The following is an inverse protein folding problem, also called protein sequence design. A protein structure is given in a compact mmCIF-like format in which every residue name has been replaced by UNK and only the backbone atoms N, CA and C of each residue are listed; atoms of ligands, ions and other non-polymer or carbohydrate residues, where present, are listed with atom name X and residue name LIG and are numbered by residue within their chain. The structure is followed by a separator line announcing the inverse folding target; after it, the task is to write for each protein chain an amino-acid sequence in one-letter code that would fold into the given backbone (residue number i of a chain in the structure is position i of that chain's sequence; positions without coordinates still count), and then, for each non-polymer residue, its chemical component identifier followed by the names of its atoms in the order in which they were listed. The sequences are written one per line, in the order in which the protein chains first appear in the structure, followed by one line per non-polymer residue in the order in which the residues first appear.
data_IF_566233007825
#
_entry.id   IF_566233007825
#
_cell.length_a   1.000
_cell.length_b   1.000
_cell.length_c   1.000
_cell.angle_alpha   90.00
_cell.angle_beta   90.00
_cell.angle_gamma   90.00
#
_symmetry.space_group_name_H-M   'P 1'
#
loop_
_entity.id
_entity.type
_entity.pdbx_description
1 polymer ?
#
# COMPACT_ATOMS: atom_id res chain seq x y z
N UNK A 1 12.14 13.47 19.96
CA UNK A 1 13.23 12.43 19.91
C UNK A 1 12.40 11.65 21.14
N UNK A 2 12.57 11.86 22.01
CA UNK A 2 12.09 10.51 23.18
C UNK A 2 10.57 9.91 22.82
N UNK A 3 9.77 11.13 23.11
CA UNK A 3 8.01 10.51 22.82
C UNK A 3 7.94 10.06 21.96
N UNK A 4 8.79 10.60 20.75
CA UNK A 4 8.38 9.94 19.24
C UNK A 4 8.98 8.45 18.95
N UNK A 5 10.24 8.45 19.98
CA UNK A 5 11.00 6.80 19.71
C UNK A 5 9.99 6.06 20.65
N UNK A 6 9.53 6.37 21.68
CA UNK A 6 8.61 5.28 22.88
C UNK A 6 7.75 5.00 21.87
N UNK A 7 6.49 5.98 21.51
CA UNK A 7 5.23 5.60 20.56
C UNK A 7 6.33 5.06 19.38
N UNK A 8 6.71 4.90 18.05
CA UNK A 8 7.69 3.52 17.59
C UNK A 8 7.83 2.64 17.77
N UNK A 9 8.53 2.37 19.42
CA UNK A 9 9.02 0.76 20.31
C UNK A 9 7.72 0.47 20.79
N UNK A 10 6.96 1.16 21.50
CA UNK A 10 6.35 0.71 22.50
C UNK A 10 4.95 0.67 22.39
N UNK A 11 4.68 1.20 21.33
CA UNK A 11 2.78 1.19 20.96
C UNK A 11 2.96 -0.06 20.16
N UNK A 12 1.89 -0.34 20.18
CA UNK A 12 0.78 -1.51 19.23
C UNK A 12 1.40 -1.00 17.91
N UNK A 13 2.06 -1.89 17.02
CA UNK A 13 2.43 -1.70 15.80
C UNK A 13 1.18 -0.71 14.91
N UNK A 14 0.11 -1.91 14.72
CA UNK A 14 -1.14 -1.58 14.31
C UNK A 14 -1.32 0.16 14.76
N UNK A 15 -1.14 0.90 15.57
CA UNK A 15 -1.19 2.12 15.81
C UNK A 15 -0.24 3.13 15.27
N UNK A 16 1.01 2.71 15.08
CA UNK A 16 2.25 3.51 14.59
C UNK A 16 1.73 4.15 13.06
N UNK A 17 2.11 5.43 12.99
CA UNK A 17 2.19 6.06 11.53
C UNK A 17 3.45 5.83 11.03
N UNK A 18 2.73 5.11 9.61
CA UNK A 18 4.52 4.33 9.43
C UNK A 18 5.28 5.70 7.75
N UNK A 19 3.70 6.65 7.63
CA UNK A 19 4.01 7.20 6.62
C UNK A 19 5.15 8.75 6.61
N UNK A 20 5.07 9.23 8.39
CA UNK A 20 5.52 10.27 8.56
C UNK A 20 6.95 10.12 9.42
N UNK A 21 7.47 8.72 9.85
CA UNK A 21 8.53 8.08 10.64
C UNK A 21 9.51 8.54 10.00
N UNK A 22 9.85 8.19 8.36
CA UNK A 22 11.04 8.97 7.85
C UNK A 22 10.95 10.14 7.72
N UNK A 23 10.27 10.86 7.41
CA UNK A 23 10.35 12.50 7.32
C UNK A 23 10.47 13.04 8.67
N UNK A 24 9.73 12.70 9.46
CA UNK A 24 9.82 13.17 11.16
C UNK A 24 11.28 12.89 11.94
N UNK A 25 12.27 11.94 11.50
CA UNK A 25 13.59 11.24 11.91
C UNK A 25 14.56 12.18 11.25
N UNK A 26 14.35 12.38 9.90
CA UNK A 26 15.06 12.79 9.11
C UNK A 26 15.07 14.91 10.15
N UNK A 27 13.85 14.95 9.94
CA UNK A 27 14.11 16.39 10.59
C UNK A 27 14.45 16.51 11.94
N UNK A 28 14.35 15.55 12.65
CA UNK A 28 14.59 15.18 14.14
C UNK A 28 16.45 15.37 14.02
N UNK A 29 16.84 14.70 13.07
CA UNK A 29 18.09 14.54 12.73
C UNK A 29 19.00 15.69 12.04
N UNK A 30 17.94 16.60 11.35
CA UNK A 30 18.49 17.78 11.01
C UNK A 30 18.87 18.90 11.90
N UNK A 31 17.59 19.09 13.09
CA UNK A 31 17.53 19.97 14.13
C UNK A 31 18.68 19.44 15.17
N UNK A 32 18.76 18.26 15.56
CA UNK A 32 20.04 18.01 16.60
C UNK A 32 21.50 18.14 15.03
N UNK A 33 21.55 18.06 14.59
CA UNK A 33 22.93 18.26 13.93
C UNK A 33 23.13 20.13 13.86
N UNK A 34 21.87 21.09 13.97
CA UNK A 34 22.22 22.41 13.80
C UNK A 34 22.08 22.70 15.51
N UNK A 35 21.52 22.07 16.42
CA UNK A 35 21.85 22.33 17.96
C UNK A 35 22.94 22.00 18.27
N UNK A 36 23.97 21.03 17.56
CA UNK A 36 25.51 20.47 18.46
C UNK A 36 26.06 21.88 17.74
N UNK A 37 25.86 22.57 16.56
CA UNK A 37 27.13 24.13 16.44
C UNK A 37 26.28 24.91 17.40
N UNK A 38 25.03 25.25 17.20
CA UNK A 38 24.14 26.31 18.15
C UNK A 38 25.03 25.85 20.12
N UNK A 39 24.79 25.07 19.96
CA UNK A 39 25.67 24.75 21.53
C UNK A 39 27.48 24.56 21.63
N UNK A 40 27.88 25.02 20.96
CA UNK A 40 29.39 24.80 20.59
C UNK A 40 29.73 25.10 21.59
N UNK A 41 29.32 26.78 22.60
CA UNK A 41 30.13 26.84 23.65
C UNK A 41 29.47 26.67 24.88
N UNK A 42 28.48 25.68 24.54
CA UNK A 42 27.99 24.88 26.02
C UNK A 42 28.20 23.50 26.31
N UNK A 43 29.29 22.83 26.55
CA UNK A 43 29.19 21.66 26.58
C UNK A 43 28.76 20.56 26.91
N UNK A 44 27.49 21.06 27.47
CA UNK A 44 26.16 19.96 28.37
C UNK A 44 25.40 20.41 27.85
N UNK A 45 25.30 21.40 26.67
CA UNK A 45 23.87 21.23 26.07
C UNK A 45 24.20 20.47 24.66
N UNK A 46 25.45 21.05 24.50
CA UNK A 46 26.04 20.20 22.98
C UNK A 46 25.92 18.40 23.50
N UNK A 47 26.63 17.91 24.49
CA UNK A 47 26.81 16.44 24.75
C UNK A 47 25.22 15.64 24.63
N UNK A 48 24.45 16.66 25.16
CA UNK A 48 22.81 16.12 25.19
C UNK A 48 22.53 15.76 23.88
N UNK A 49 22.43 16.68 22.62
CA UNK A 49 22.21 16.83 21.41
C UNK A 49 22.95 16.01 20.65
N UNK A 50 24.79 15.85 20.62
CA UNK A 50 25.39 14.47 20.48
C UNK A 50 24.39 13.21 20.96
N UNK A 51 24.35 13.12 22.23
CA UNK A 51 23.77 11.76 22.63
C UNK A 51 22.26 11.19 21.77
N UNK A 52 21.63 12.68 21.73
CA UNK A 52 20.20 12.44 20.44
C UNK A 52 20.34 12.10 19.20
N UNK A 53 21.38 12.51 18.95
CA UNK A 53 21.72 12.30 17.58
C UNK A 53 22.40 11.33 17.12
N UNK A 54 22.73 10.37 18.71
CA UNK A 54 23.42 9.54 18.14
C UNK A 54 22.40 7.76 17.94
N UNK A 55 21.49 8.39 19.20
CA UNK A 55 20.12 7.63 19.26
C UNK A 55 19.47 7.55 17.66
N UNK A 56 19.43 8.44 17.56
CA UNK A 56 18.71 8.25 15.86
C UNK A 56 19.76 7.71 14.55
N UNK A 57 20.81 7.95 15.07
CA UNK A 57 21.39 7.24 13.85
C UNK A 57 21.27 5.80 13.91
N UNK A 58 21.23 4.98 15.46
CA UNK A 58 20.66 3.73 15.86
C UNK A 58 19.41 3.39 15.37
N UNK A 59 18.37 4.02 15.33
CA UNK A 59 17.13 4.41 15.16
C UNK A 59 16.82 4.01 13.54
N UNK A 60 17.33 4.79 12.66
CA UNK A 60 17.39 4.98 11.14
C UNK A 60 17.71 3.20 10.30
N UNK A 61 18.92 2.77 10.61
CA UNK A 61 18.49 1.42 9.96
C UNK A 61 17.52 0.25 10.30
N UNK A 62 16.52 0.97 11.24
CA UNK A 62 15.41 0.44 11.51
C UNK A 62 14.16 0.33 11.12
N UNK A 63 14.02 2.12 10.79
CA UNK A 63 12.78 1.40 9.96
C UNK A 63 12.61 1.32 9.08
N UNK A 64 13.52 1.08 7.76
CA UNK A 64 12.73 -0.08 6.92
C UNK A 64 11.98 -1.63 7.18
N UNK A 65 12.41 -1.65 8.04
CA UNK A 65 12.05 -3.05 8.54
C UNK A 65 10.29 -2.54 9.45
N UNK A 66 10.92 -1.42 10.18
CA UNK A 66 9.33 -1.07 10.45
C UNK A 66 8.58 -1.18 9.93
N UNK A 67 8.78 -0.28 8.97
CA UNK A 67 7.83 0.67 7.33
C UNK A 67 7.39 -1.03 6.91
N UNK A 68 8.54 -2.06 6.85
CA UNK A 68 8.11 -3.47 6.19
C UNK A 68 6.60 -4.28 6.76
N UNK A 69 6.95 -4.06 8.45
CA UNK A 69 5.68 -4.82 9.12
C UNK A 69 4.88 -4.10 9.09
N UNK A 70 4.87 -2.89 8.68
CA UNK A 70 3.74 -2.14 8.41
C UNK A 70 3.14 -1.74 7.76
N UNK A 71 3.31 -3.04 5.97
CA UNK A 71 3.14 -2.64 5.16
C UNK A 71 1.41 -3.14 4.57
N UNK A 72 0.98 -2.32 4.02
CA UNK A 72 -0.88 -2.81 4.23
C UNK A 72 -0.71 -3.71 3.10
N UNK A 73 -0.15 -4.14 2.11
CA UNK A 73 0.07 -4.75 1.40
C UNK A 73 0.27 -6.44 2.02
N UNK A 74 0.14 -6.82 3.47
CA UNK A 74 0.58 -7.73 4.27
C UNK A 74 -0.80 -8.44 4.58
N UNK A 75 -0.47 -9.55 3.94
CA UNK A 75 -1.70 -10.64 4.28
C UNK A 75 -1.23 -11.81 5.23
N UNK A 76 -2.00 -13.20 5.51
CA UNK A 76 -1.49 -13.83 6.16
C UNK A 76 -0.54 -14.98 5.28
N UNK A 77 -0.55 -15.32 4.17
CA UNK A 77 0.20 -15.88 3.56
C UNK A 77 1.69 -15.20 3.67
N UNK A 78 1.59 -14.10 3.76
CA UNK A 78 2.89 -13.61 3.92
C UNK A 78 3.66 -13.67 5.02
N UNK A 79 2.82 -13.42 5.90
CA UNK A 79 3.22 -13.68 7.20
C UNK A 79 3.35 -15.09 7.76
N UNK A 80 2.98 -16.21 7.20
CA UNK A 80 3.17 -17.54 6.69
C UNK A 80 4.76 -17.72 6.15
N UNK A 81 4.64 -17.23 5.31
CA UNK A 81 5.83 -17.47 4.29
C UNK A 81 6.71 -16.64 5.50
N UNK A 82 6.68 -15.69 6.09
CA UNK A 82 7.74 -15.30 7.23
C UNK A 82 8.56 -16.44 7.84
N UNK A 83 7.14 -16.81 8.61
CA UNK A 83 7.21 -17.45 9.71
C UNK A 83 8.08 -19.23 8.92
N UNK A 84 8.04 -19.58 7.69
CA UNK A 84 8.36 -20.15 7.17
C UNK A 84 9.74 -20.43 7.08
N UNK A 85 10.74 -19.32 6.25
CA UNK A 85 11.41 -19.07 6.52
C UNK A 85 12.65 -18.77 7.57
N UNK A 86 12.10 -17.94 8.88
CA UNK A 86 12.49 -17.62 9.68
C UNK A 86 12.61 -18.87 11.07
N UNK A 87 11.19 -19.34 11.18
CA UNK A 87 11.06 -19.93 12.26
C UNK A 87 10.05 -18.75 13.68
N UNK A 88 9.96 -17.50 13.23
CA UNK A 88 9.22 -16.69 14.11
C UNK A 88 7.94 -16.38 13.51
N UNK A 89 6.87 -16.70 14.94
CA UNK A 89 5.32 -16.27 14.94
C UNK A 89 4.78 -15.10 15.15
N UNK A 90 4.60 -14.11 13.70
CA UNK A 90 4.12 -13.18 14.50
C UNK A 90 2.39 -13.01 15.09
N UNK A 91 2.39 -12.81 16.01
CA UNK A 91 1.04 -12.30 16.32
C UNK A 91 0.11 -11.29 16.37
N UNK A 92 -0.08 -10.59 15.63
CA UNK A 92 -0.40 -9.22 15.88
C UNK A 92 -1.87 -8.64 16.48
N UNK A 93 -2.87 -10.34 16.96
CA UNK A 93 -3.97 -9.95 17.28
C UNK A 93 -3.58 -9.38 18.55
N UNK A 94 -2.45 -9.37 19.20
CA UNK A 94 -2.01 -9.13 20.63
C UNK A 94 -1.53 -8.14 20.71
N UNK A 95 -1.22 -7.25 20.16
CA UNK A 95 -0.89 -5.92 20.24
C UNK A 95 0.72 -5.78 20.22
N UNK A 96 1.26 -6.98 19.54
CA UNK A 96 2.42 -6.69 19.31
C UNK A 96 3.62 -5.07 18.73
N UNK A 97 3.99 -5.21 19.88
CA UNK A 97 5.26 -3.88 19.23
C UNK A 97 6.45 -3.95 18.86
N UNK A 98 6.76 -2.84 18.29
CA UNK A 98 8.07 -3.02 17.18
C UNK A 98 9.41 -3.32 18.34
N UNK A 99 9.47 -3.27 19.64
CA UNK A 99 10.53 -3.27 20.08
C UNK A 99 10.12 -5.14 20.82
N UNK A 100 8.91 -5.50 20.30
CA UNK A 100 8.76 -7.10 20.48
C UNK A 100 9.38 -7.73 19.64
N UNK A 101 8.95 -7.77 18.11
CA UNK A 101 9.60 -8.03 16.89
C UNK A 101 11.10 -8.07 17.41
N UNK A 102 11.69 -6.78 17.95
CA UNK A 102 13.00 -7.02 17.49
C UNK A 102 13.73 -7.95 18.98
N UNK A 103 12.99 -8.19 19.71
CA UNK A 103 13.33 -9.04 20.48
C UNK A 103 13.23 -10.67 19.98
N UNK A 104 12.18 -10.93 19.50
CA UNK A 104 11.76 -12.25 18.48
C UNK A 104 12.85 -11.94 17.89
N UNK A 105 13.90 -11.51 17.43
CA UNK A 105 14.75 -11.54 16.53
C UNK A 105 14.70 -11.36 14.83
N UNK A 106 13.45 -10.98 14.87
CA UNK A 106 13.08 -10.28 13.37
C UNK A 106 14.35 -9.24 13.00
N UNK A 107 14.91 -8.24 13.56
CA UNK A 107 16.27 -7.57 13.22
C UNK A 107 17.05 -8.47 12.54
N UNK A 108 17.24 -9.32 12.80
CA UNK A 108 18.31 -10.29 12.47
C UNK A 108 17.73 -10.76 10.59
N UNK A 109 16.38 -10.68 10.66
CA UNK A 109 15.70 -11.04 9.28
C UNK A 109 15.29 -10.40 8.78
N UNK A 110 16.15 -9.09 8.63
CA UNK A 110 15.31 -7.76 8.17
C UNK A 110 14.67 -7.76 6.64
N UNK A 111 16.15 -8.61 6.02
CA UNK A 111 16.67 -8.52 4.41
C UNK A 111 15.82 -9.62 3.90
N UNK A 112 14.89 -10.71 4.69
CA UNK A 112 13.53 -11.73 4.42
C UNK A 112 12.22 -10.81 4.51
N UNK A 113 12.57 -9.89 5.65
CA UNK A 113 11.26 -9.28 5.41
C UNK A 113 10.98 -8.01 5.00
N UNK A 114 11.99 -7.24 4.01
CA UNK A 114 11.67 -6.17 3.28
C UNK A 114 11.57 -7.16 1.60
N UNK A 115 12.09 -8.07 1.34
CA UNK A 115 11.90 -9.35 0.32
C UNK A 115 10.28 -9.60 0.57
N UNK A 116 9.74 -10.10 1.36
CA UNK A 116 8.48 -10.12 1.82
C UNK A 116 7.54 -8.78 1.56
N UNK A 117 7.79 -7.92 2.41
CA UNK A 117 7.08 -6.81 2.17
C UNK A 117 7.26 -6.01 0.41
N UNK A 118 8.11 -6.51 -0.11
CA UNK A 118 8.39 -5.88 -1.31
C UNK A 118 7.36 -6.57 -2.21
N UNK A 119 7.44 -7.56 -1.98
CA UNK A 119 6.02 -8.76 -2.99
C UNK A 119 4.96 -8.20 -2.71
N UNK A 120 4.63 -8.34 -1.21
CA UNK A 120 3.01 -7.65 -0.82
C UNK A 120 2.80 -6.14 -1.77
N UNK A 121 3.85 -5.14 -1.39
CA UNK A 121 3.16 -3.81 -1.89
C UNK A 121 3.00 -4.35 -3.32
N UNK A 122 3.70 -4.90 -4.39
CA UNK A 122 3.42 -5.11 -5.39
C UNK A 122 1.82 -5.64 -6.11
N UNK A 123 2.11 -6.96 -4.94
CA UNK A 123 0.22 -7.68 -4.81
C UNK A 123 -0.73 -6.59 -4.55
N UNK A 124 -0.01 -5.49 -3.14
CA UNK A 124 -1.47 -4.54 -2.68
C UNK A 124 -1.61 -3.52 -3.99
N UNK A 125 -0.43 -3.51 -4.57
CA UNK A 125 -0.79 -2.04 -6.10
C UNK A 125 -2.14 -2.91 -6.93
N UNK A 126 -1.83 -4.16 -7.42
CA UNK A 126 -3.12 -4.89 -8.06
C UNK A 126 -4.45 -5.05 -7.38
N UNK A 127 -4.39 -5.24 -6.46
CA UNK A 127 -5.42 -5.01 -5.58
C UNK A 127 -6.02 -4.17 -5.62
N UNK A 128 -5.76 -3.18 -5.42
CA UNK A 128 -5.91 -1.64 -5.85
C UNK A 128 -6.30 -1.03 -6.81
N UNK A 129 -5.70 -1.70 -8.03
CA UNK A 129 -5.76 -1.16 -8.89
C UNK A 129 -7.21 -1.84 -9.58
N UNK A 130 -7.53 -3.40 -9.17
CA UNK A 130 -8.57 -4.07 -9.45
C UNK A 130 -10.27 -3.58 -8.68
N UNK A 131 -9.63 -3.44 -7.43
CA UNK A 131 -10.65 -2.52 -6.64
C UNK A 131 -11.32 -1.66 -6.74
N UNK A 132 -10.24 -0.09 -7.11
CA UNK A 132 -10.78 0.63 -7.65
C UNK A 132 -11.34 0.62 -9.46
N UNK A 133 -10.93 -0.49 -10.07
CA UNK A 133 -11.90 -0.23 -11.39
C UNK A 133 -13.02 -0.95 -10.99
N UNK A 134 -13.49 -1.71 -10.19
CA UNK A 134 -14.57 -2.39 -10.27
C UNK A 134 -15.29 -1.16 -9.52
N UNK A 135 -15.19 -0.57 -8.04
CA UNK A 135 -16.21 0.91 -7.91
C UNK A 135 -16.26 1.18 -8.76
N UNK A 136 -15.24 2.17 -9.92
CA UNK A 136 -15.92 3.29 -10.46
C UNK A 136 -17.00 2.50 -11.59
N UNK A 137 -17.57 1.43 -11.87
CA UNK A 137 -18.59 1.00 -12.80
C UNK A 137 -19.87 0.54 -11.18
N UNK A 138 -19.78 1.00 -10.20
CA UNK A 138 -20.80 0.50 -9.36
C UNK A 138 -21.90 1.51 -9.77
N UNK A 139 -21.48 2.71 -9.84
CA UNK A 139 -22.29 3.99 -9.91
C UNK A 139 -22.51 3.99 -11.39
N UNK A 140 -22.14 3.50 -12.46
CA UNK A 140 -21.93 3.91 -14.09
C UNK A 140 -23.79 3.25 -14.41
N UNK A 141 -24.21 4.18 -15.48
CA UNK A 141 -25.79 3.95 -15.53
C UNK A 141 -26.00 4.62 -17.13
N UNK A 142 -26.23 3.61 -17.58
CA UNK A 142 -26.50 3.47 -19.13
C UNK A 142 -27.81 4.56 -19.30
N UNK A 143 -27.84 5.33 -20.23
CA UNK A 143 -29.18 6.29 -20.42
C UNK A 143 -30.43 5.42 -21.31
N UNK A 144 -31.04 5.14 -21.52
CA UNK A 144 -32.53 4.95 -22.48
C UNK A 144 -33.17 5.83 -22.58
N UNK A 145 -33.48 5.90 -23.90
CA UNK A 145 -34.35 7.47 -24.17
C UNK A 145 -35.73 7.00 -25.09
N UNK A 146 -36.89 7.06 -25.26
CA UNK A 146 -37.77 6.70 -26.09
C UNK A 146 -37.48 7.25 -27.71
N UNK A 147 -37.40 6.49 -28.60
CA UNK A 147 -37.42 6.54 -29.87
C UNK A 147 -38.80 6.95 -30.45
N UNK A 148 -38.75 8.32 -30.84
CA UNK A 148 -39.92 8.86 -31.18
C UNK A 148 -41.45 8.40 -30.91
N UNK A 149 -42.10 8.22 -31.57
CA UNK A 149 -43.56 7.16 -31.09
C UNK A 149 -43.51 5.31 -31.41
N UNK A 150 -42.17 5.02 -32.08
CA UNK A 150 -42.69 3.32 -32.16
C UNK A 150 -42.84 3.01 -31.08
N UNK A 151 -42.99 3.25 -29.75
CA UNK A 151 -42.68 2.43 -28.42
C UNK A 151 -40.97 1.53 -28.36
N UNK A 152 -40.23 1.72 -28.61
CA UNK A 152 -38.94 1.34 -28.85
C UNK A 152 -37.72 2.64 -28.01
N UNK A 153 -36.79 2.16 -27.19
CA UNK A 153 -35.98 3.35 -27.01
C UNK A 153 -34.71 2.60 -27.28
N UNK A 154 -33.41 4.20 -27.58
CA UNK A 154 -33.04 4.07 -28.08
C UNK A 154 -31.32 3.77 -26.44
N UNK A 155 -30.37 3.52 -26.82
CA UNK A 155 -29.32 3.79 -26.00
C UNK A 155 -28.66 4.90 -25.96
N UNK A 156 -28.14 5.42 -25.21
CA UNK A 156 -26.75 6.45 -25.10
C UNK A 156 -26.21 6.08 -24.23
N UNK A 157 -24.61 5.81 -24.76
CA UNK A 157 -23.50 6.02 -24.51
C UNK A 157 -22.84 7.53 -24.21
N UNK A 158 -22.39 7.77 -23.41
CA UNK A 158 -21.89 8.98 -23.28
C UNK A 158 -19.89 8.50 -23.29
N UNK A 159 -19.72 9.99 -24.20
CA UNK A 159 -18.11 9.60 -24.16
C UNK A 159 -16.94 9.22 -23.02
N UNK A 160 -17.38 9.79 -21.82
CA UNK A 160 -16.98 8.69 -20.61
C UNK A 160 -16.82 7.89 -20.21
N UNK A 161 -17.88 7.30 -20.54
CA UNK A 161 -18.08 5.67 -20.52
C UNK A 161 -17.78 4.45 -21.22
N UNK A 162 -16.73 5.40 -22.39
CA UNK A 162 -17.21 4.30 -23.81
C UNK A 162 -15.34 5.04 -23.50
N UNK A 163 -14.80 5.95 -23.15
CA UNK A 163 -13.08 6.15 -22.36
C UNK A 163 -12.93 4.97 -21.45
N UNK A 164 -13.43 5.26 -20.48
CA UNK A 164 -13.75 4.64 -18.94
C UNK A 164 -13.23 3.02 -19.11
N UNK A 165 -13.99 2.47 -20.39
CA UNK A 165 -14.68 0.74 -20.83
C UNK A 165 -13.19 0.62 -21.43
N UNK A 166 -12.72 1.60 -22.53
CA UNK A 166 -11.10 1.10 -23.06
C UNK A 166 -10.17 1.49 -22.37
N UNK A 167 -10.23 2.54 -21.25
CA UNK A 167 -8.94 2.52 -20.62
C UNK A 167 -8.52 1.50 -19.40
N UNK A 168 -9.78 1.16 -18.79
CA UNK A 168 -10.05 -0.60 -17.71
C UNK A 168 -9.75 -1.61 -18.90
N UNK A 169 -10.04 -1.47 -19.81
CA UNK A 169 -9.47 -2.88 -21.01
C UNK A 169 -7.65 -2.74 -20.80
N UNK A 170 -7.33 -2.00 -20.97
CA UNK A 170 -5.69 -1.86 -21.45
C UNK A 170 -5.22 -1.88 -19.93
N UNK A 171 -5.97 -1.36 -19.36
CA UNK A 171 -5.25 -1.70 -17.75
C UNK A 171 -5.71 -2.90 -17.15
N UNK A 172 -6.36 -3.60 -17.43
CA UNK A 172 -6.45 -4.90 -16.58
C UNK A 172 -5.78 -5.86 -17.46
N UNK A 173 -5.29 -5.54 -18.91
CA UNK A 173 -4.64 -6.29 -19.70
C UNK A 173 -3.14 -6.23 -19.11
N UNK A 174 -2.59 -4.60 -18.18
CA UNK A 174 -1.89 -4.36 -17.98
C UNK A 174 -1.09 -5.03 -16.56
N UNK A 175 -2.03 -5.56 -16.01
CA UNK A 175 -2.16 -6.21 -14.59
C UNK A 175 -1.78 -7.73 -14.72
N UNK A 176 -3.03 -8.09 -15.69
CA UNK A 176 -2.84 -9.43 -15.89
C UNK A 176 -1.57 -10.00 -16.68
N UNK A 177 -0.70 -8.86 -17.06
CA UNK A 177 1.46 -9.78 -17.25
C UNK A 177 1.84 -9.49 -16.15
N UNK A 178 1.26 -8.96 -14.94
CA UNK A 178 2.25 -8.78 -13.33
C UNK A 178 2.62 -10.13 -13.27
N UNK A 179 3.73 -10.38 -12.68
CA UNK A 179 4.15 -11.53 -12.02
C UNK A 179 3.78 -11.65 -10.74
N UNK A 180 3.02 -10.57 -10.18
CA UNK A 180 2.42 -10.74 -8.69
C UNK A 180 1.21 -10.55 -8.86
N UNK A 181 0.43 -11.01 -10.06
CA UNK A 181 -1.04 -11.15 -10.77
C UNK A 181 -0.99 -12.73 -9.33
N UNK A 182 -0.57 -13.58 -9.23
CA UNK A 182 -0.93 -14.90 -8.22
C UNK A 182 -2.49 -15.21 -7.49
N UNK A 183 -2.25 -14.55 -6.43
CA UNK A 183 -3.16 -14.60 -5.48
C UNK A 183 -5.08 -13.74 -5.94
N UNK A 184 -4.76 -12.99 -7.26
CA UNK A 184 -5.72 -12.39 -7.91
C UNK A 184 -6.28 -12.90 -9.38
N UNK A 185 -5.93 -13.54 -9.81
CA UNK A 185 -5.66 -14.06 -11.27
C UNK A 185 -7.06 -14.59 -11.81
N UNK A 186 -7.67 -15.23 -10.98
CA UNK A 186 -9.25 -15.12 -10.80
C UNK A 186 -10.34 -14.23 -11.42
N UNK A 187 -9.88 -13.37 -10.24
CA UNK A 187 -10.35 -11.63 -10.55
C UNK A 187 -10.24 -11.07 -11.59
N UNK A 188 -8.82 -11.34 -11.61
CA UNK A 188 -8.73 -10.54 -12.94
C UNK A 188 -9.22 -10.86 -14.36
N UNK A 189 -9.04 -12.07 -14.57
CA UNK A 189 -10.01 -12.87 -15.66
C UNK A 189 -11.13 -12.67 -15.45
N UNK A 190 -11.91 -13.17 -14.60
CA UNK A 190 -13.34 -12.46 -14.44
C UNK A 190 -13.40 -11.03 -14.61
N UNK A 191 -13.07 -9.96 -14.57
CA UNK A 191 -13.10 -8.70 -14.39
C UNK A 191 -12.85 -8.40 -16.32
N UNK A 192 -12.03 -8.83 -17.29
CA UNK A 192 -11.57 -8.80 -17.85
C UNK A 192 -12.47 -9.13 -18.88
N UNK A 193 -12.99 -10.82 -18.66
CA UNK A 193 -14.44 -11.02 -19.45
C UNK A 193 -15.23 -9.89 -19.23
N UNK A 194 -15.91 -9.19 -18.13
CA UNK A 194 -17.29 -9.12 -18.10
C UNK A 194 -16.83 -7.32 -18.56
N UNK A 195 -15.62 -6.54 -18.78
CA UNK A 195 -15.21 -5.13 -19.44
C UNK A 195 -15.35 -6.01 -20.97
N UNK A 196 -14.82 -7.21 -21.53
CA UNK A 196 -15.09 -7.73 -23.15
C UNK A 196 -16.61 -7.98 -23.09
N UNK A 197 -17.64 -8.16 -22.79
CA UNK A 197 -18.58 -8.83 -22.71
C UNK A 197 -19.38 -7.12 -22.60
N UNK A 198 -19.34 -6.32 -21.87
CA UNK A 198 -19.59 -5.37 -22.07
C UNK A 198 -19.34 -4.12 -23.26
N UNK A 199 -18.30 -4.10 -23.66
CA UNK A 199 -17.58 -3.44 -24.85
C UNK A 199 -18.37 -4.21 -26.00
N UNK A 200 -18.55 -5.64 -26.14
CA UNK A 200 -19.24 -6.03 -27.50
C UNK A 200 -20.84 -5.92 -27.26
N UNK A 201 -21.29 -6.13 -26.30
CA UNK A 201 -22.90 -5.85 -26.19
C UNK A 201 -23.28 -3.96 -26.41
N UNK A 202 -22.38 -3.26 -26.10
CA UNK A 202 -22.82 -2.05 -26.42
C UNK A 202 -22.68 -1.62 -27.38
N UNK A 203 -21.49 -2.28 -28.68
CA UNK A 203 -21.11 -2.25 -29.83
C UNK A 203 -22.41 -2.48 -30.64
N UNK A 204 -22.75 -3.76 -30.27
CA UNK A 204 -23.99 -4.49 -31.20
C UNK A 204 -25.14 -3.85 -30.70
N UNK A 205 -25.31 -3.45 -29.67
CA UNK A 205 -26.17 -2.56 -29.07
C UNK A 205 -26.41 -1.29 -30.41
N UNK A 206 -25.36 -0.36 -30.35
CA UNK A 206 -25.42 1.32 -31.32
C UNK A 206 -25.43 0.64 -32.68
N UNK A 207 -25.33 -0.72 -32.89
CA UNK A 207 -25.69 -1.04 -34.94
C UNK A 207 -26.76 -1.50 -35.18
N UNK A 208 -27.15 -2.03 -34.15
CA UNK A 208 -28.89 -2.74 -34.05
C UNK A 208 -29.95 -1.77 -34.05
N UNK A 209 -29.80 -0.72 -32.95
CA UNK A 209 -31.26 0.52 -32.79
C UNK A 209 -31.33 1.47 -33.68
#
# INVERSE_FOLDING_TARGET
WLRAHEIWMDNPINQIDAETIEHTVSDMYKMMVRSIKTFADIPTMQSVAIEIKNQIDEFKPLIPLLLALKNPGMKERHWEQFEQETGILLDFSTGLTFQDCLTMGVGEHADIMGHIADKATKEYAIEQTLNKMIGEWEDVKLELTPYKTTGTYIMKVSDEIQQLLDDQIVLTQQISFSPFKGPFEELIDDWEEKLKITAYVIEEWMDVQ
#
